data_IF_454613872549
#
_entry.id   IF_454613872549
#
_cell.length_a   1.000
_cell.length_b   1.000
_cell.length_c   1.000
_cell.angle_alpha   90.00
_cell.angle_beta   90.00
_cell.angle_gamma   90.00
#
_symmetry.space_group_name_H-M   'P 1'
#
loop_
_entity.id
_entity.type
_entity.pdbx_description
1 polymer ?
#
# COMPACT_ATOMS: atom_id res chain seq x y z
N UNK A 1 -14.26 9.70 -1.84
CA UNK A 1 -14.22 7.63 -1.80
C UNK A 1 -13.60 7.26 -0.36
N UNK A 2 -12.66 8.16 0.11
CA UNK A 2 -12.60 6.88 1.62
C UNK A 2 -13.67 7.13 2.41
N UNK A 3 -14.65 8.10 2.90
CA UNK A 3 -15.84 7.79 3.11
C UNK A 3 -16.59 6.72 2.90
N UNK A 4 -16.73 6.71 1.48
CA UNK A 4 -17.68 4.98 0.77
C UNK A 4 -16.51 3.83 1.57
N UNK A 5 -15.85 3.90 0.90
CA UNK A 5 -15.13 2.88 1.57
C UNK A 5 -15.44 2.22 2.94
N UNK A 6 -14.83 3.24 3.93
CA UNK A 6 -15.05 3.46 5.27
C UNK A 6 -16.97 2.59 5.44
N UNK A 7 -17.94 2.81 5.09
CA UNK A 7 -19.07 2.72 4.82
C UNK A 7 -18.90 1.24 4.36
N UNK A 8 -18.14 0.71 3.58
CA UNK A 8 -18.68 -0.40 3.05
C UNK A 8 -17.50 -1.46 3.46
N UNK A 9 -16.86 -1.06 3.79
CA UNK A 9 -15.90 -2.16 4.55
C UNK A 9 -15.30 -2.19 5.86
N UNK A 10 -15.92 -2.66 6.84
CA UNK A 10 -16.00 -1.83 8.19
C UNK A 10 -15.03 -2.98 8.87
N UNK A 11 -14.61 -3.84 8.68
CA UNK A 11 -13.48 -4.91 8.87
C UNK A 11 -12.05 -4.35 8.17
N UNK A 12 -11.96 -3.34 7.46
CA UNK A 12 -10.38 -2.73 6.92
C UNK A 12 -10.28 -1.46 7.47
N UNK A 13 -9.14 -1.19 8.19
CA UNK A 13 -8.97 -0.06 8.39
C UNK A 13 -7.78 0.77 7.11
N UNK A 14 -8.82 1.74 7.12
CA UNK A 14 -8.85 3.21 6.11
C UNK A 14 -8.19 4.42 6.58
N UNK A 15 -6.96 4.89 6.91
CA UNK A 15 -6.03 6.37 6.96
C UNK A 15 -5.68 7.09 6.06
N UNK A 16 -6.11 8.21 6.32
CA UNK A 16 -5.68 9.07 5.15
C UNK A 16 -4.37 9.85 5.67
N UNK A 17 -3.51 9.32 4.89
CA UNK A 17 -2.23 10.10 4.77
C UNK A 17 -1.30 10.37 3.75
N UNK A 18 -0.06 11.40 4.28
CA UNK A 18 0.52 11.52 3.05
C UNK A 18 1.48 10.29 2.92
N UNK A 19 1.65 10.04 1.53
CA UNK A 19 2.96 8.83 1.53
C UNK A 19 4.26 9.60 1.21
N UNK A 20 5.12 10.91 0.86
CA UNK A 20 5.93 11.57 1.29
C UNK A 20 6.43 11.86 2.34
N UNK A 21 5.34 11.61 3.34
CA UNK A 21 5.86 12.05 4.71
C UNK A 21 6.19 10.52 5.39
N UNK A 22 6.66 10.85 6.71
CA UNK A 22 6.75 9.91 7.72
C UNK A 22 5.10 8.94 8.07
N UNK A 23 5.62 7.67 7.87
CA UNK A 23 4.27 6.88 7.82
C UNK A 23 4.21 6.62 9.54
N UNK A 24 2.69 6.88 10.12
CA UNK A 24 2.66 7.04 11.56
C UNK A 24 2.71 5.69 11.85
N UNK A 25 3.26 4.28 11.55
CA UNK A 25 3.00 3.27 12.00
C UNK A 25 4.81 2.41 12.34
N UNK A 26 4.48 1.20 13.25
CA UNK A 26 5.57 0.98 13.90
C UNK A 26 6.19 0.13 12.74
N UNK A 27 8.09 0.21 12.94
CA UNK A 27 8.68 -0.68 12.44
C UNK A 27 8.28 -2.15 12.11
N UNK A 28 8.43 -2.84 11.14
CA UNK A 28 8.06 -4.05 10.78
C UNK A 28 6.42 -4.46 11.01
N UNK A 29 5.64 -3.62 10.83
CA UNK A 29 3.91 -3.71 11.11
C UNK A 29 3.46 -4.18 10.05
N UNK A 30 3.95 -4.45 9.03
CA UNK A 30 3.13 -5.06 7.65
C UNK A 30 3.60 -5.96 7.03
N UNK A 31 3.43 -7.19 6.34
CA UNK A 31 3.62 -8.18 5.90
C UNK A 31 3.72 -7.87 4.17
N UNK A 32 2.86 -7.30 3.91
CA UNK A 32 2.71 -6.73 2.49
C UNK A 32 1.94 -5.73 2.44
N UNK A 33 2.98 -4.43 1.88
CA UNK A 33 2.59 -3.37 1.35
C UNK A 33 1.91 -3.86 -0.62
N UNK A 34 0.98 -3.24 -0.96
CA UNK A 34 0.55 -3.05 -1.51
C UNK A 34 0.52 -1.16 -2.63
N UNK A 35 1.04 -1.34 -3.63
CA UNK A 35 0.83 -0.01 -4.01
C UNK A 35 0.67 0.15 -5.71
N UNK A 36 -0.57 0.57 -5.96
CA UNK A 36 -1.11 0.29 -7.04
C UNK A 36 -1.80 1.71 -8.00
N UNK A 37 -1.16 2.56 -8.96
CA UNK A 37 -0.61 3.35 -9.84
C UNK A 37 -0.80 4.79 -9.31
N UNK A 38 0.08 4.83 -8.23
CA UNK A 38 0.37 6.05 -7.20
C UNK A 38 1.50 6.65 -6.91
N UNK A 39 2.63 5.17 -7.63
CA UNK A 39 3.87 5.49 -7.25
C UNK A 39 4.47 6.54 -8.40
N UNK A 40 3.77 6.90 -9.28
CA UNK A 40 4.06 7.72 -10.61
C UNK A 40 3.47 9.20 -10.40
N UNK A 41 2.83 9.09 -9.27
CA UNK A 41 2.33 11.08 -8.49
C UNK A 41 3.42 11.31 -7.30
N UNK A 42 4.37 10.27 -6.75
CA UNK A 42 4.93 10.99 -6.01
C UNK A 42 6.53 11.48 -6.55
N UNK A 43 6.74 12.50 -5.92
CA UNK A 43 8.00 13.36 -6.16
C UNK A 43 9.52 12.81 -5.61
N UNK A 44 9.08 12.42 -4.36
CA UNK A 44 10.39 11.60 -3.96
C UNK A 44 10.09 10.26 -3.95
N UNK A 45 10.54 9.32 -4.55
CA UNK A 45 9.86 7.84 -4.54
C UNK A 45 10.89 7.29 -3.83
N UNK A 46 12.22 7.73 -3.90
CA UNK A 46 13.71 7.02 -2.98
C UNK A 46 12.61 7.28 -1.35
N UNK A 47 12.24 8.04 -1.07
CA UNK A 47 12.63 8.48 0.14
C UNK A 47 10.60 7.85 0.71
N UNK A 48 9.84 7.46 -0.16
CA UNK A 48 9.21 6.47 -0.06
C UNK A 48 9.05 5.57 0.05
N UNK A 49 9.80 4.78 -1.02
CA UNK A 49 10.10 3.54 -0.35
C UNK A 49 10.63 3.06 0.46
N UNK A 50 11.76 3.98 1.10
CA UNK A 50 12.59 3.59 2.51
C UNK A 50 11.56 3.73 3.17
N UNK A 51 10.37 4.72 3.42
CA UNK A 51 9.66 4.24 4.39
C UNK A 51 8.73 3.14 4.68
N UNK A 52 8.29 2.62 3.35
CA UNK A 52 7.33 1.63 3.22
C UNK A 52 8.33 0.16 3.39
N UNK A 53 9.66 0.18 3.11
CA UNK A 53 10.37 -1.14 3.75
C UNK A 53 10.92 -0.45 5.21
N UNK A 54 10.82 0.74 5.93
CA UNK A 54 10.80 0.56 7.46
C UNK A 54 9.57 -0.35 7.87
N UNK A 55 8.38 -0.29 7.59
CA UNK A 55 7.32 -0.52 8.02
C UNK A 55 6.62 -1.94 7.48
N UNK A 56 8.17 -2.59 6.81
CA UNK A 56 8.01 -3.95 5.95
C UNK A 56 8.49 -4.99 7.26
N UNK A 57 7.62 -5.95 7.46
CA UNK A 57 8.65 -7.39 7.55
C UNK A 57 10.13 -7.61 6.81
N UNK A 58 11.08 -7.94 7.40
CA UNK A 58 12.18 -8.40 6.58
C UNK A 58 12.31 -9.55 5.68
N UNK A 59 11.37 -10.54 5.71
CA UNK A 59 10.85 -11.55 4.97
C UNK A 59 9.85 -11.45 3.98
N UNK A 60 9.51 -10.42 3.32
CA UNK A 60 8.51 -10.12 2.82
C UNK A 60 8.61 -8.69 0.94
N UNK A 61 7.93 -9.22 0.80
CA UNK A 61 7.58 -7.97 -0.72
C UNK A 61 6.98 -6.92 -0.70
N UNK A 62 7.53 -6.26 -1.72
CA UNK A 62 6.08 -4.62 -1.92
C UNK A 62 6.18 -5.50 -3.04
N UNK A 63 4.98 -4.95 -3.51
CA UNK A 63 3.98 -5.45 -4.78
C UNK A 63 3.73 -4.43 -5.20
N UNK A 64 4.43 -4.08 -6.25
CA UNK A 64 3.94 -2.45 -7.10
C UNK A 64 3.48 -3.14 -8.25
N UNK A 65 2.34 -1.90 -8.50
CA UNK A 65 1.72 -1.77 -10.15
C UNK A 65 1.58 -0.79 -10.41
N UNK A 66 1.81 -0.90 -11.74
CA UNK A 66 2.10 0.78 -12.09
C UNK A 66 1.80 0.43 -13.82
N UNK A 67 0.73 1.56 -14.56
CA UNK A 67 0.21 1.89 -15.60
C UNK A 67 1.94 2.30 -16.31
N UNK A 68 2.09 1.18 -16.91
CA UNK A 68 3.36 1.42 -18.49
C UNK A 68 2.57 2.34 -19.45
N UNK A 69 2.82 3.32 -19.79
CA UNK A 69 2.63 4.62 -20.05
C UNK A 69 1.64 4.15 -21.60
N UNK A 70 1.37 3.11 -21.64
CA UNK A 70 0.74 2.26 -22.99
C UNK A 70 -0.48 1.90 -23.27
N UNK A 71 -0.99 2.02 -21.48
CA UNK A 71 -2.23 1.03 -21.47
C UNK A 71 -3.19 2.33 -20.47
N UNK A 72 -3.61 3.39 -20.97
CA UNK A 72 -4.81 3.86 -20.35
C UNK A 72 -6.01 2.41 -19.53
N UNK A 73 -5.58 2.33 -18.09
CA UNK A 73 -7.06 2.03 -17.29
C UNK A 73 -6.80 2.32 -15.87
N UNK A 74 -7.79 2.45 -15.33
CA UNK A 74 -8.02 2.92 -14.08
C UNK A 74 -8.06 2.06 -12.98
N UNK A 75 -7.12 1.58 -11.95
CA UNK A 75 -6.88 0.63 -11.03
C UNK A 75 -7.71 0.84 -9.51
N UNK A 76 -8.00 0.06 -8.84
CA UNK A 76 -9.09 -0.08 -7.71
C UNK A 76 -7.92 -0.75 -6.73
N UNK A 77 -7.64 -0.32 -5.10
CA UNK A 77 -7.06 -0.61 -4.19
C UNK A 77 -7.77 -1.73 -3.44
N UNK A 78 -7.36 -3.03 -3.40
CA UNK A 78 -7.82 -4.20 -2.50
C UNK A 78 -6.76 -4.87 -1.73
N UNK A 79 -7.17 -4.86 -0.38
CA UNK A 79 -6.60 -5.37 0.84
C UNK A 79 -7.13 -6.60 1.06
N UNK A 80 -6.29 -8.17 1.03
CA UNK A 80 -6.97 -9.04 1.62
C UNK A 80 -5.78 -9.95 2.09
N UNK A 81 -5.73 -9.82 3.54
CA UNK A 81 -5.36 -11.20 4.63
C UNK A 81 -5.56 -12.14 4.34
N UNK A 82 -4.69 -13.06 4.00
CA UNK A 82 -4.66 -14.36 4.24
C UNK A 82 -4.14 -15.14 4.67
N UNK A 83 -5.15 -16.08 5.53
CA UNK A 83 -4.80 -17.23 6.78
C UNK A 83 -4.28 -17.86 5.61
N UNK A 84 -2.62 -18.30 6.59
CA UNK A 84 -1.65 -19.65 5.99
C UNK A 84 -2.64 -20.73 7.03
N UNK A 85 -2.51 -21.69 5.69
CA UNK A 85 -2.88 -22.89 6.47
C UNK A 85 -1.57 -23.88 6.24
N UNK A 86 -1.15 -24.23 7.20
CA UNK A 86 0.01 -24.91 7.44
C UNK A 86 -0.37 -26.60 6.88
N UNK A 87 0.17 -27.15 6.06
CA UNK A 87 0.16 -28.52 5.81
C UNK A 87 1.73 -29.16 5.55
#
# INVERSE_FOLDING_TARGET
MLKMAKEKYLEIKFDLLDLEEELPYSDEQFDIIFCNQVLMDLKNISSTIANFSRVLTGDTSISLLFTHAFTWATGKLMIKEKRRIKK
#
